data_IF_975359941869
#
_entry.id   IF_975359941869
#
_cell.length_a   1.000
_cell.length_b   1.000
_cell.length_c   1.000
_cell.angle_alpha   90.00
_cell.angle_beta   90.00
_cell.angle_gamma   90.00
#
_symmetry.space_group_name_H-M   'P 1'
#
loop_
_entity.id
_entity.type
_entity.pdbx_description
1 polymer ?
#
# COMPACT_ATOMS: atom_id res chain seq x y z
N UNK A 1 4.11 6.16 15.97
CA UNK A 1 4.55 6.37 14.36
C UNK A 1 3.40 7.63 13.98
N UNK A 2 4.34 8.06 13.40
CA UNK A 2 4.28 9.84 12.88
C UNK A 2 3.08 9.98 12.04
N UNK A 3 2.22 10.82 11.97
CA UNK A 3 1.38 11.44 10.94
C UNK A 3 1.46 10.99 9.42
N UNK A 4 2.77 11.91 9.65
CA UNK A 4 3.74 11.79 8.40
C UNK A 4 4.23 10.40 7.41
N UNK A 5 4.37 9.38 8.70
CA UNK A 5 4.83 8.39 8.59
C UNK A 5 3.42 7.83 7.71
N UNK A 6 2.20 7.51 8.82
CA UNK A 6 1.04 6.96 8.72
C UNK A 6 0.88 7.65 7.17
N UNK A 7 0.43 9.03 6.94
CA UNK A 7 0.12 9.22 5.46
C UNK A 7 0.97 8.19 4.49
N UNK A 8 2.02 8.36 4.81
CA UNK A 8 3.35 7.57 3.22
C UNK A 8 2.46 6.28 3.56
N UNK A 9 1.73 5.39 4.33
CA UNK A 9 1.64 4.19 4.11
C UNK A 9 0.35 4.58 3.41
N UNK A 10 -0.63 5.06 3.99
CA UNK A 10 -1.79 5.73 3.03
C UNK A 10 -1.82 5.23 1.96
N UNK A 11 -0.76 6.50 1.62
CA UNK A 11 -0.31 6.91 0.10
C UNK A 11 -0.13 5.69 -0.63
N UNK A 12 0.83 4.67 0.02
CA UNK A 12 1.69 3.79 -1.05
C UNK A 12 0.57 2.30 -0.98
N UNK A 13 -0.38 2.22 0.07
CA UNK A 13 -1.47 1.12 -0.25
C UNK A 13 -2.43 1.73 -1.37
N UNK A 14 -2.44 2.75 -1.45
CA UNK A 14 -3.41 3.33 -2.97
C UNK A 14 -2.78 3.61 -3.79
N UNK A 15 -1.50 3.49 -3.80
CA UNK A 15 -0.25 3.73 -5.01
C UNK A 15 -0.64 1.73 -5.62
N UNK A 16 -0.61 1.11 -4.85
CA UNK A 16 -0.33 -0.51 -4.78
C UNK A 16 -1.28 -0.63 -5.49
N UNK A 17 -2.77 -0.09 -5.48
CA UNK A 17 -4.08 -0.72 -5.81
C UNK A 17 -4.22 -0.01 -7.35
N UNK A 18 -3.80 0.93 -7.24
CA UNK A 18 -3.55 1.78 -8.70
C UNK A 18 -2.59 0.85 -9.86
N UNK A 19 -1.77 0.25 -9.07
CA UNK A 19 -1.01 -0.68 -9.93
C UNK A 19 -1.53 -1.83 -10.25
N UNK A 20 -2.14 -2.57 -9.12
CA UNK A 20 -2.64 -4.16 -9.68
C UNK A 20 -3.68 -3.83 -10.36
N UNK A 21 -4.88 -2.56 -10.31
CA UNK A 21 -5.60 -2.59 -11.68
C UNK A 21 -5.11 -2.27 -12.67
N UNK A 22 -4.00 -1.75 -13.17
CA UNK A 22 -3.05 -2.11 -14.46
C UNK A 22 -2.39 -2.97 -14.46
N UNK A 23 -2.15 -4.21 -13.73
CA UNK A 23 -1.37 -5.17 -13.95
C UNK A 23 -2.55 -6.64 -14.17
N UNK A 24 -3.85 -6.13 -13.54
CA UNK A 24 -4.86 -6.30 -13.93
C UNK A 24 -5.39 -6.82 -15.03
N UNK A 25 -5.46 -5.46 -16.01
CA UNK A 25 -5.86 -5.19 -17.57
C UNK A 25 -5.02 -5.49 -18.22
N UNK A 26 -3.55 -5.81 -18.00
CA UNK A 26 -2.20 -6.29 -18.78
C UNK A 26 -1.98 -8.25 -18.55
N UNK A 27 -2.64 -8.84 -17.37
CA UNK A 27 -2.53 -9.85 -17.24
C UNK A 27 -2.79 -10.74 -18.19
N UNK A 28 -1.88 -11.48 -18.48
CA UNK A 28 -2.36 -12.54 -19.90
C UNK A 28 -3.01 -13.45 -19.75
N UNK A 29 -3.56 -14.02 -18.54
CA UNK A 29 -4.40 -15.28 -18.14
C UNK A 29 -5.94 -14.75 -17.45
N UNK A 30 -6.33 -14.97 -17.47
CA UNK A 30 -7.98 -14.62 -16.19
C UNK A 30 -7.39 -15.13 -14.79
N UNK A 31 -6.78 -16.27 -14.37
CA UNK A 31 -6.36 -16.59 -13.73
C UNK A 31 -5.17 -15.64 -12.31
N UNK A 32 -4.60 -15.55 -13.74
CA UNK A 32 -3.41 -13.69 -13.20
C UNK A 32 -4.44 -12.57 -12.86
N UNK A 33 -5.54 -12.26 -13.80
CA UNK A 33 -6.37 -10.98 -13.84
C UNK A 33 -6.96 -10.94 -12.34
N UNK A 34 -7.64 -12.29 -12.24
CA UNK A 34 -8.16 -12.58 -10.91
C UNK A 34 -7.25 -12.17 -9.49
N UNK A 35 -6.51 -12.96 -9.53
CA UNK A 35 -5.12 -12.55 -8.77
C UNK A 35 -4.56 -10.95 -7.90
N UNK A 36 -4.84 -10.54 -9.58
CA UNK A 36 -4.13 -9.12 -9.56
C UNK A 36 -5.56 -8.18 -8.73
N UNK A 37 -6.77 -8.51 -9.57
CA UNK A 37 -7.77 -7.65 -8.61
C UNK A 37 -7.89 -8.10 -6.89
N UNK A 38 -7.58 -9.10 -6.50
CA UNK A 38 -7.75 -10.11 -5.28
C UNK A 38 -6.95 -8.72 -4.24
N UNK A 39 -5.45 -8.92 -4.98
CA UNK A 39 -4.40 -8.11 -4.30
C UNK A 39 -4.93 -6.68 -4.49
N UNK A 40 -5.60 -5.77 -5.57
CA UNK A 40 -6.29 -4.39 -5.42
C UNK A 40 -6.92 -4.70 -4.59
N UNK A 41 -8.40 -5.19 -3.86
CA UNK A 41 -9.14 -5.42 -2.80
C UNK A 41 -8.44 -5.40 -1.31
N UNK A 42 -7.18 -6.23 -1.39
CA UNK A 42 -6.29 -6.77 0.28
C UNK A 42 -5.42 -4.79 -0.02
N UNK A 43 -5.03 -4.34 -0.72
CA UNK A 43 -4.70 -2.87 -0.58
C UNK A 43 -5.46 -1.86 0.01
N UNK A 44 -6.79 -1.82 -1.14
CA UNK A 44 -7.61 -0.74 -0.41
C UNK A 44 -7.97 -1.43 0.87
N UNK A 45 -8.03 -2.64 1.24
CA UNK A 45 -8.53 -2.83 2.63
C UNK A 45 -7.30 -2.42 3.32
N UNK A 46 -6.55 -2.61 3.37
CA UNK A 46 -5.51 -1.88 3.97
C UNK A 46 -4.95 -0.40 4.01
N UNK A 47 -5.46 0.10 3.31
CA UNK A 47 -5.62 1.72 3.49
C UNK A 47 -6.55 2.08 4.02
N UNK A 48 -8.17 1.39 4.14
CA UNK A 48 -9.27 1.89 5.02
C UNK A 48 -8.82 1.65 6.34
N UNK A 49 -8.40 0.39 6.77
CA UNK A 49 -7.66 0.34 7.92
C UNK A 49 -6.84 1.34 8.66
N UNK A 50 -5.54 1.68 7.61
CA UNK A 50 -4.91 2.91 7.86
C UNK A 50 -5.19 4.03 8.12
N UNK A 51 -6.60 4.77 7.61
CA UNK A 51 -7.07 5.84 7.61
C UNK A 51 -7.53 5.81 8.84
N UNK A 52 -8.53 4.55 9.21
CA UNK A 52 -9.41 4.31 10.42
C UNK A 52 -8.49 5.46 11.31
N UNK A 53 -7.27 4.02 11.12
CA UNK A 53 -6.42 4.64 12.43
C UNK A 53 -6.01 6.20 12.50
N UNK A 54 -5.62 6.49 11.34
CA UNK A 54 -5.34 7.90 11.04
C UNK A 54 -6.03 9.01 11.38
N UNK A 55 -7.94 8.39 11.40
CA UNK A 55 -8.84 9.30 11.74
C UNK A 55 -9.08 9.40 13.54
N UNK A 56 -8.73 8.51 14.02
CA UNK A 56 -8.82 8.45 15.25
C UNK A 56 -7.69 9.09 16.12
N UNK A 57 -6.60 9.91 15.14
CA UNK A 57 -5.46 10.42 15.70
C UNK A 57 -5.76 12.06 15.72
N UNK A 58 -6.24 11.89 14.39
CA UNK A 58 -6.09 13.05 13.62
C UNK A 58 -7.91 13.87 13.72
N UNK A 59 -9.31 13.04 14.12
CA UNK A 59 -10.47 13.71 14.23
C UNK A 59 -10.87 13.86 12.62
N UNK A 60 -9.84 13.94 11.18
CA UNK A 60 -10.39 13.56 10.15
C UNK A 60 -9.51 12.80 9.21
N UNK A 61 -10.42 12.01 8.11
CA UNK A 61 -9.32 11.39 6.92
C UNK A 61 -7.79 12.33 6.50
N UNK A 62 -7.62 11.32 5.41
CA UNK A 62 -6.68 11.34 4.94
C UNK A 62 -7.22 11.35 3.48
N UNK A 63 -6.98 11.83 2.68
CA UNK A 63 -7.33 11.36 1.10
C UNK A 63 -6.05 11.98 0.19
N UNK A 64 -4.89 11.48 -0.17
CA UNK A 64 -4.18 11.83 -0.79
C UNK A 64 -4.76 12.06 -2.40
N UNK A 65 -4.21 12.84 -3.41
CA UNK A 65 -4.07 12.80 -4.82
C UNK A 65 -3.22 11.86 -4.90
N UNK A 66 -3.51 10.53 -5.46
CA UNK A 66 -2.43 9.30 -6.10
C UNK A 66 -2.25 9.69 -7.44
N UNK A 67 -0.95 9.64 -7.73
CA UNK A 67 -0.28 10.02 -9.33
C UNK A 67 -0.65 8.79 -9.82
N UNK A 68 -0.88 8.50 -10.90
CA UNK A 68 -1.50 7.72 -11.32
C UNK A 68 -0.29 6.33 -11.72
N UNK A 69 -0.21 5.05 -12.36
CA UNK A 69 0.83 4.47 -12.05
C UNK A 69 1.78 4.23 -13.16
N UNK A 70 2.48 4.27 -13.11
CA UNK A 70 3.71 4.00 -14.33
C UNK A 70 3.81 2.90 -14.85
N UNK A 71 3.30 2.94 -16.02
CA UNK A 71 3.61 1.22 -16.72
C UNK A 71 5.23 1.26 -17.21
N UNK A 72 5.83 0.05 -16.62
CA UNK A 72 7.29 -0.43 -16.62
C UNK A 72 7.70 -0.83 -17.73
N UNK A 73 6.62 -1.47 -19.00
CA UNK A 73 6.03 -1.82 -20.46
C UNK A 73 5.43 -3.02 -20.58
N UNK A 74 5.86 -4.11 -19.59
CA UNK A 74 5.01 -4.94 -19.38
C UNK A 74 4.51 -5.02 -18.30
N UNK A 75 4.02 -6.81 -18.22
CA UNK A 75 2.76 -7.26 -16.89
C UNK A 75 4.34 -8.14 -16.13
N UNK A 76 4.95 -8.49 -16.54
CA UNK A 76 6.25 -8.98 -16.17
C UNK A 76 7.10 -7.84 -15.22
N UNK A 77 7.39 -7.10 -15.89
CA UNK A 77 8.16 -5.88 -15.71
C UNK A 77 7.80 -4.88 -14.21
N UNK A 78 6.04 -5.10 -14.72
CA UNK A 78 5.51 -4.06 -13.77
C UNK A 78 5.07 -4.81 -12.41
N UNK A 79 4.94 -6.31 -12.15
CA UNK A 79 4.96 -7.11 -11.10
C UNK A 79 6.45 -7.02 -10.59
N UNK A 80 7.47 -6.94 -10.85
CA UNK A 80 8.65 -6.83 -10.73
C UNK A 80 8.87 -5.59 -9.93
N UNK A 81 8.64 -4.45 -10.12
CA UNK A 81 8.81 -3.60 -9.62
C UNK A 81 7.66 -3.35 -8.47
N UNK A 82 6.67 -3.96 -8.78
CA UNK A 82 5.27 -3.93 -7.36
C UNK A 82 6.34 -4.43 -6.10
N UNK A 83 7.00 -5.93 -6.50
CA UNK A 83 7.45 -6.51 -5.42
C UNK A 83 8.73 -6.33 -4.57
N UNK A 84 9.19 -5.22 -5.18
CA UNK A 84 10.22 -4.36 -4.59
C UNK A 84 9.93 -3.23 -4.10
N UNK A 85 8.56 -2.52 -4.65
CA UNK A 85 7.98 -1.52 -3.89
C UNK A 85 7.18 -1.91 -2.61
N UNK A 86 6.34 -2.86 -2.71
CA UNK A 86 5.85 -3.96 -1.25
C UNK A 86 7.13 -4.25 -0.47
N UNK A 87 7.73 -4.81 -0.83
CA UNK A 87 9.12 -4.66 0.20
C UNK A 87 9.48 -3.26 0.63
N UNK A 88 9.10 -2.84 0.64
CA UNK A 88 9.79 -1.63 1.20
C UNK A 88 8.95 -0.89 1.48
N UNK A 89 7.59 -1.06 1.44
CA UNK A 89 6.68 -0.48 2.47
C UNK A 89 6.44 -1.70 3.48
N UNK A 90 6.56 -2.81 3.54
CA UNK A 90 6.36 -3.79 4.28
C UNK A 90 7.71 -3.48 5.47
N UNK A 91 8.53 -2.93 5.45
CA UNK A 91 9.97 -3.11 5.74
C UNK A 91 9.62 -1.47 6.55
N UNK A 92 8.93 -0.43 6.30
CA UNK A 92 8.92 0.85 6.90
C UNK A 92 7.95 0.78 8.04
N UNK A 93 6.76 -0.50 7.53
CA UNK A 93 5.54 -0.77 8.50
C UNK A 93 6.24 -1.49 9.64
N UNK A 94 7.06 -2.62 9.27
CA UNK A 94 7.27 -3.22 10.19
C UNK A 94 8.28 -2.38 11.48
N UNK A 95 9.60 -1.66 10.67
CA UNK A 95 9.97 -0.37 11.36
C UNK A 95 9.61 -0.05 12.48
N UNK A 96 8.54 0.48 12.11
CA UNK A 96 7.54 1.61 12.25
C UNK A 96 7.14 0.84 13.90
N UNK A 97 6.04 -0.30 13.62
CA UNK A 97 5.35 -0.80 14.77
C UNK A 97 6.60 -1.01 15.57
N UNK A 98 7.61 -2.10 15.13
CA UNK A 98 8.65 -2.59 16.46
C UNK A 98 9.05 -1.50 17.24
N UNK A 99 9.69 -0.21 16.78
CA UNK A 99 9.57 0.86 17.54
C UNK A 99 8.86 1.40 18.53
N UNK A 100 7.69 1.37 17.52
CA UNK A 100 6.32 1.82 18.67
C UNK A 100 6.16 0.87 19.81
N UNK A 101 6.15 -0.56 19.84
CA UNK A 101 6.34 -1.66 21.05
C UNK A 101 7.72 -1.56 21.84
N UNK A 102 8.68 -1.06 21.47
CA UNK A 102 9.82 -0.94 22.44
C UNK A 102 10.05 0.44 23.14
N UNK A 103 8.94 1.25 22.52
CA UNK A 103 9.13 2.59 22.88
C UNK A 103 7.43 2.49 24.42
N UNK A 104 6.45 1.95 24.12
CA UNK A 104 5.81 1.23 25.00
C UNK A 104 6.46 0.52 26.24
N UNK A 105 7.71 -0.36 25.85
CA UNK A 105 7.69 -1.25 27.02
C UNK A 105 8.95 -0.46 27.54
N UNK A 106 9.66 0.24 27.30
CA UNK A 106 10.47 1.57 27.79
C UNK A 106 9.83 2.41 28.90
N UNK A 107 8.25 2.55 28.65
CA UNK A 107 7.49 3.32 29.93
C UNK A 107 7.41 2.83 31.05
#
# INVERSE_FOLDING_TARGET
MTNKTLQYLIYNQLYSASMYELLALQAPTKILENQMKLFQEETLNNASYLDRYYQELNTSSYHPIIQEPVNHGSFKKNVYWMLEYESSSTKLFCNESYNANNDETMK
#
